data_IF_022094914927
#
_entry.id   IF_022094914927
#
_cell.length_a   1.000
_cell.length_b   1.000
_cell.length_c   1.000
_cell.angle_alpha   90.00
_cell.angle_beta   90.00
_cell.angle_gamma   90.00
#
_symmetry.space_group_name_H-M   'P 1'
#
loop_
_entity.id
_entity.type
_entity.pdbx_description
1 polymer ?
#
# COMPACT_ATOMS: atom_id res chain seq x y z
N UNK A 1 -0.45 0.69 6.54
CA UNK A 1 -0.61 0.53 5.52
C UNK A 1 -1.98 0.56 4.92
N UNK A 2 -2.90 1.16 4.04
CA UNK A 2 -4.24 0.76 4.25
C UNK A 2 -4.68 0.74 2.34
N UNK A 3 -5.63 -0.01 2.50
CA UNK A 3 -6.30 -0.28 1.36
C UNK A 3 -8.27 -0.07 1.69
N UNK A 4 -8.77 0.86 1.04
CA UNK A 4 -9.93 0.69 0.97
C UNK A 4 -10.69 0.69 -0.51
N UNK A 5 -12.12 0.53 -0.91
CA UNK A 5 -12.44 1.01 -2.05
C UNK A 5 -12.45 2.32 -2.46
N UNK A 6 -12.33 2.75 -3.91
CA UNK A 6 -12.93 4.25 -5.08
C UNK A 6 -13.79 3.21 -6.04
N UNK A 7 -15.46 4.25 -5.80
CA UNK A 7 -16.12 3.74 -6.56
C UNK A 7 -16.18 3.92 -7.70
N UNK A 8 -16.17 3.13 -8.76
CA UNK A 8 -16.16 3.01 -10.04
C UNK A 8 -17.30 3.98 -10.68
N UNK A 9 -17.16 5.07 -11.96
CA UNK A 9 -17.85 5.53 -12.50
C UNK A 9 -17.73 5.25 -13.88
N UNK A 10 -18.92 4.83 -14.50
CA UNK A 10 -19.22 4.08 -15.94
C UNK A 10 -18.27 3.06 -16.10
N UNK A 11 -17.78 2.78 -16.96
CA UNK A 11 -17.05 1.73 -18.19
C UNK A 11 -15.43 2.19 -17.81
N UNK A 12 -14.88 2.76 -16.39
CA UNK A 12 -13.07 3.00 -16.22
C UNK A 12 -12.57 1.64 -16.45
N UNK A 13 -11.68 1.84 -17.12
CA UNK A 13 -10.54 0.68 -17.50
C UNK A 13 -9.86 0.24 -16.28
N UNK A 14 -9.81 -1.07 -16.22
CA UNK A 14 -9.65 -2.15 -14.52
C UNK A 14 -10.55 -1.93 -13.73
N UNK A 15 -11.90 -1.56 -13.93
CA UNK A 15 -13.17 -2.12 -12.98
C UNK A 15 -12.91 -3.10 -12.56
N UNK A 16 -13.36 -3.48 -11.35
CA UNK A 16 -13.80 -5.32 -11.17
C UNK A 16 -14.73 -5.09 -10.11
N UNK A 17 -15.81 -6.17 -10.22
CA UNK A 17 -16.46 -6.31 -8.87
C UNK A 17 -15.28 -6.68 -7.52
N UNK A 18 -15.57 -6.21 -6.97
CA UNK A 18 -14.85 -6.73 -5.58
C UNK A 18 -15.88 -7.00 -4.68
N UNK A 19 -15.75 -8.59 -4.09
CA UNK A 19 -16.74 -9.00 -3.20
C UNK A 19 -16.85 -8.52 -1.64
N UNK A 20 -15.69 -8.13 -1.02
CA UNK A 20 -15.58 -7.58 -0.08
C UNK A 20 -16.45 -6.23 0.62
N UNK A 21 -16.17 -4.92 -0.95
CA UNK A 21 -16.58 -4.19 -0.83
C UNK A 21 -18.34 -3.82 -1.41
N UNK A 22 -18.07 -4.80 -2.18
CA UNK A 22 -20.14 -5.45 -2.46
C UNK A 22 -20.26 -4.86 -3.85
N UNK A 23 -19.13 -3.31 -4.59
CA UNK A 23 -18.85 -2.95 -5.50
C UNK A 23 -17.76 -2.85 -6.34
N UNK A 24 -18.50 -2.49 -7.74
CA UNK A 24 -17.51 -2.22 -8.65
C UNK A 24 -16.73 -1.21 -8.32
N UNK A 25 -15.14 -1.39 -8.29
CA UNK A 25 -14.24 -0.41 -7.60
C UNK A 25 -13.00 -0.41 -7.97
N UNK A 26 -11.58 0.27 -7.82
CA UNK A 26 -10.45 0.21 -7.71
C UNK A 26 -10.43 0.13 -5.81
N UNK A 27 -9.50 -0.62 -5.62
CA UNK A 27 -8.68 -0.78 -4.43
C UNK A 27 -7.28 -0.37 -4.10
N UNK A 28 -7.04 1.23 -4.16
CA UNK A 28 -6.25 2.15 -3.90
C UNK A 28 -4.70 1.28 -2.78
N UNK A 29 -3.66 1.37 -3.06
CA UNK A 29 -2.70 1.21 -1.75
C UNK A 29 -2.34 2.51 -1.41
N UNK A 30 -2.69 2.55 -0.14
CA UNK A 30 -2.26 3.98 0.71
C UNK A 30 -1.02 3.28 1.45
N UNK A 31 -0.24 4.22 1.74
CA UNK A 31 0.81 4.24 2.62
C UNK A 31 0.87 5.66 3.00
N UNK A 32 0.38 5.91 4.77
CA UNK A 32 0.60 7.03 5.78
C UNK A 32 2.17 6.98 6.80
N UNK A 33 2.09 8.18 6.93
CA UNK A 33 3.47 8.52 8.15
C UNK A 33 2.32 9.65 8.98
N UNK A 34 2.07 9.26 10.10
CA UNK A 34 0.77 10.04 10.91
C UNK A 34 -0.28 10.41 9.88
N UNK A 35 -0.58 11.86 9.68
CA UNK A 35 -2.00 11.88 9.29
C UNK A 35 -1.18 12.65 7.46
N UNK A 36 0.25 12.28 7.19
CA UNK A 36 1.14 12.60 5.88
C UNK A 36 0.66 10.95 4.89
N UNK A 37 -0.18 11.93 3.74
CA UNK A 37 -0.22 10.43 2.71
C UNK A 37 1.03 10.84 2.09
N UNK A 38 1.82 9.50 2.14
CA UNK A 38 3.06 9.49 1.42
C UNK A 38 3.19 8.46 0.08
N UNK A 39 1.81 7.93 -0.31
CA UNK A 39 1.96 7.01 -1.53
C UNK A 39 0.17 6.49 -1.65
N UNK A 40 -0.76 7.08 -2.70
CA UNK A 40 -1.74 7.08 -3.44
C UNK A 40 -1.86 6.30 -4.54
N UNK A 41 -1.82 4.50 -4.76
CA UNK A 41 -1.45 4.32 -6.20
C UNK A 41 -3.07 3.45 -6.17
N UNK A 42 -3.35 3.99 -7.14
CA UNK A 42 -4.96 3.68 -8.13
C UNK A 42 -4.63 1.99 -8.75
N UNK A 43 -5.08 0.70 -7.94
CA UNK A 43 -5.11 -0.47 -8.82
C UNK A 43 -6.58 -0.81 -8.34
N UNK A 44 -6.58 -1.77 -9.56
CA UNK A 44 -7.52 -2.64 -10.44
C UNK A 44 -7.81 -3.57 -8.32
N UNK A 45 -9.50 -3.45 -8.62
CA UNK A 45 -9.67 -3.84 -7.27
C UNK A 45 -9.98 -5.81 -7.17
N UNK A 46 -9.25 -6.59 -7.89
CA UNK A 46 -9.01 -7.98 -8.70
C UNK A 46 -7.51 -8.43 -8.05
N UNK A 47 -6.95 -7.64 -7.63
CA UNK A 47 -5.49 -8.07 -7.36
C UNK A 47 -5.95 -8.42 -5.73
N UNK A 48 -4.58 -9.04 -5.13
CA UNK A 48 -4.13 -9.20 -3.76
C UNK A 48 -4.15 -8.02 -2.93
N UNK A 49 -4.66 -7.72 -1.81
CA UNK A 49 -4.51 -6.26 -1.53
C UNK A 49 -3.35 -5.43 -0.88
N UNK A 50 -2.17 -6.68 -1.26
CA UNK A 50 -0.75 -5.85 -0.77
C UNK A 50 -0.22 -6.07 -1.58
N UNK A 51 -0.88 -6.53 -3.19
CA UNK A 51 0.43 -6.12 -4.06
C UNK A 51 0.76 -4.80 -4.64
N UNK A 52 2.67 -4.82 -5.02
CA UNK A 52 3.03 -3.56 -4.94
C UNK A 52 3.03 -3.32 -3.52
N UNK A 53 3.12 -3.55 -2.05
CA UNK A 53 3.19 -2.77 -0.83
C UNK A 53 4.52 -2.82 -0.49
N UNK A 54 5.28 -3.93 -0.85
CA UNK A 54 6.74 -3.93 -0.91
C UNK A 54 7.36 -3.43 -1.51
N UNK A 55 7.32 -2.84 -2.94
CA UNK A 55 7.65 -2.10 -4.13
C UNK A 55 7.89 -0.75 -3.53
N UNK A 56 6.78 -0.26 -2.64
CA UNK A 56 6.01 1.19 -2.58
C UNK A 56 7.23 1.64 -1.35
N UNK A 57 7.03 0.53 -0.37
CA UNK A 57 8.07 0.44 1.00
C UNK A 57 9.24 0.76 0.63
N UNK A 58 10.48 -0.16 -0.56
CA UNK A 58 11.62 -0.15 -0.76
C UNK A 58 11.57 1.47 -1.10
N UNK A 59 11.09 1.81 -2.19
CA UNK A 59 10.67 3.53 -2.65
C UNK A 59 11.24 4.33 -1.24
N UNK A 60 10.13 4.37 -0.36
CA UNK A 60 9.72 5.44 0.23
C UNK A 60 11.17 5.04 1.09
N UNK A 61 11.57 4.44 2.09
CA UNK A 61 12.20 3.78 2.72
C UNK A 61 13.73 4.62 1.88
N UNK A 62 14.05 4.34 0.93
CA UNK A 62 15.13 4.66 0.33
C UNK A 62 15.32 6.06 0.16
N UNK A 63 14.12 6.73 -0.46
CA UNK A 63 13.86 8.31 -0.37
C UNK A 63 14.05 9.02 1.20
N UNK A 64 13.39 8.34 1.94
CA UNK A 64 13.79 8.71 3.77
C UNK A 64 15.40 8.60 3.91
N UNK A 65 16.35 7.64 3.46
CA UNK A 65 17.08 7.25 4.64
C UNK A 65 18.32 7.86 3.62
N UNK A 66 18.04 8.36 2.29
CA UNK A 66 18.64 9.63 1.72
C UNK A 66 19.02 10.62 2.23
N UNK A 67 17.90 11.34 2.81
CA UNK A 67 18.04 12.41 3.58
C UNK A 67 18.14 12.61 4.99
N UNK A 68 17.63 10.90 5.80
CA UNK A 68 17.67 11.25 7.31
C UNK A 68 18.00 9.83 7.37
N UNK A 69 19.19 9.30 7.35
CA UNK A 69 20.50 7.66 7.28
C UNK A 69 19.48 7.60 8.99
N UNK A 70 19.69 8.40 9.61
CA UNK A 70 19.72 7.47 10.87
C UNK A 70 18.11 7.27 11.57
N UNK A 71 17.29 8.02 10.83
CA UNK A 71 15.75 8.56 11.43
C UNK A 71 15.23 6.83 11.76
N UNK A 72 14.48 6.38 12.39
CA UNK A 72 13.94 5.26 13.14
C UNK A 72 12.27 5.34 12.53
N UNK A 73 12.67 4.25 11.41
CA UNK A 73 11.32 4.17 11.00
C UNK A 73 10.26 2.64 11.64
N UNK A 74 9.27 3.07 11.80
CA UNK A 74 8.45 2.03 12.47
C UNK A 74 6.93 1.61 11.23
N UNK A 75 6.84 0.27 10.97
CA UNK A 75 6.22 -0.39 9.78
C UNK A 75 5.43 -0.90 10.35
N UNK A 76 3.52 -0.77 10.26
CA UNK A 76 2.93 -1.45 10.78
C UNK A 76 2.54 -2.08 9.56
N UNK A 77 2.31 -3.63 10.01
CA UNK A 77 1.84 -4.46 9.00
C UNK A 77 0.67 -5.47 9.80
N UNK A 78 -0.52 -4.84 9.21
CA UNK A 78 -2.10 -5.47 9.34
C UNK A 78 -2.54 -6.12 8.68
N UNK A 79 -3.49 -6.84 8.82
CA UNK A 79 -4.05 -7.65 8.23
C UNK A 79 -3.40 -7.98 6.64
N UNK A 80 -3.68 -7.74 5.66
CA UNK A 80 -3.29 -8.22 4.39
C UNK A 80 -1.93 -7.82 4.09
N UNK A 81 -1.50 -7.29 4.98
CA UNK A 81 0.25 -6.43 5.14
C UNK A 81 1.28 -6.98 6.29
N UNK A 82 0.25 -7.91 6.73
CA UNK A 82 1.48 -9.03 7.43
C UNK A 82 2.23 -10.22 6.82
N UNK A 83 3.13 -9.97 5.68
CA UNK A 83 3.59 -10.73 5.06
C UNK A 83 5.08 -10.85 5.39
N UNK A 84 5.16 -12.24 5.23
CA UNK A 84 6.55 -12.50 5.19
C UNK A 84 7.99 -11.71 4.73
N UNK A 85 7.40 -11.82 3.60
CA UNK A 85 8.66 -10.26 2.66
C UNK A 85 8.63 -9.31 3.58
N UNK A 86 7.22 -8.22 3.83
CA UNK A 86 7.44 -7.08 3.99
C UNK A 86 8.07 -7.22 5.47
N UNK A 87 8.07 -7.82 6.14
CA UNK A 87 8.59 -8.38 7.65
C UNK A 87 9.83 -8.84 7.37
N UNK A 88 10.36 -9.38 6.69
CA UNK A 88 12.26 -9.79 6.43
C UNK A 88 12.41 -8.07 5.95
N UNK A 89 12.22 -7.67 4.84
CA UNK A 89 12.53 -6.19 4.40
C UNK A 89 13.04 -4.76 5.15
N UNK A 90 11.82 -5.12 6.46
CA UNK A 90 11.26 -4.31 7.03
C UNK A 90 12.67 -4.59 8.04
N UNK A 91 12.98 -5.79 8.64
CA UNK A 91 14.01 -5.94 10.05
C UNK A 91 15.35 -5.72 8.94
N UNK A 92 15.35 -6.12 8.25
CA UNK A 92 17.15 -5.74 7.27
C UNK A 92 17.11 -3.95 6.82
N UNK A 93 16.07 -3.18 6.92
CA UNK A 93 16.49 -1.82 6.46
C UNK A 93 15.85 -0.61 7.03
N UNK A 94 15.36 -1.31 8.29
CA UNK A 94 14.83 -0.03 9.39
C UNK A 94 15.67 -0.10 10.62
#
# INVERSE_FOLDING_TARGET
MDVTDDQVHGNQEGAFFNSYYHGVCYAPLYIFCGHHLLVAKLRSSNVDPADGALDELQRIIGLIREKWSETHILVRGDSAYAREEIFYFVKISL
#
